data_IF_881491522988
#
_entry.id   IF_881491522988
#
_cell.length_a   1.000
_cell.length_b   1.000
_cell.length_c   1.000
_cell.angle_alpha   90.00
_cell.angle_beta   90.00
_cell.angle_gamma   90.00
#
_symmetry.space_group_name_H-M   'P 1'
#
loop_
_entity.id
_entity.type
_entity.pdbx_description
1 polymer ?
2 non-polymer ?
3 water ?
#
# COMPACT_ATOMS: atom_id res chain seq x y z
N UNK A 10 -3.11 21.93 11.18
CA UNK A 10 -1.64 21.68 11.34
C UNK A 10 -0.89 22.95 11.75
N UNK A 11 0.22 22.84 12.47
CA UNK A 11 1.11 23.98 12.80
C UNK A 11 2.47 23.69 12.15
N UNK A 12 2.95 24.56 11.29
CA UNK A 12 4.27 24.41 10.59
C UNK A 12 5.12 25.61 10.96
N UNK A 13 6.26 25.38 11.61
CA UNK A 13 7.19 26.45 12.05
C UNK A 13 8.63 25.93 11.97
N UNK A 14 9.58 26.73 12.40
CA UNK A 14 10.99 26.30 12.51
C UNK A 14 11.39 26.46 13.98
N UNK A 15 12.23 25.57 14.49
CA UNK A 15 12.68 25.61 15.89
C UNK A 15 13.88 26.56 15.97
N UNK A 16 14.56 26.60 17.11
CA UNK A 16 15.69 27.51 17.37
C UNK A 16 16.92 27.06 16.57
N UNK A 17 16.97 25.80 16.14
CA UNK A 17 18.07 25.27 15.29
C UNK A 17 17.71 25.50 13.81
N UNK A 18 16.58 26.15 13.51
CA UNK A 18 16.14 26.44 12.12
C UNK A 18 15.49 25.24 11.47
N UNK A 19 15.16 24.21 12.25
CA UNK A 19 14.60 22.94 11.72
C UNK A 19 13.08 23.02 11.62
N UNK A 20 12.53 22.60 10.49
CA UNK A 20 11.06 22.58 10.27
C UNK A 20 10.45 21.66 11.32
N UNK A 21 9.39 22.13 11.98
CA UNK A 21 8.62 21.35 12.95
C UNK A 21 7.17 21.36 12.45
N UNK A 22 6.55 20.20 12.28
CA UNK A 22 5.11 20.09 11.89
C UNK A 22 4.42 19.31 13.03
N UNK A 23 3.45 19.92 13.69
CA UNK A 23 2.68 19.26 14.78
C UNK A 23 3.63 18.74 15.84
N UNK A 24 4.61 19.54 16.26
CA UNK A 24 5.51 19.15 17.36
C UNK A 24 6.62 18.20 16.94
N UNK A 25 6.67 17.79 15.68
CA UNK A 25 7.67 16.82 15.16
C UNK A 25 8.73 17.56 14.33
N UNK A 26 10.01 17.33 14.59
CA UNK A 26 11.14 17.97 13.87
C UNK A 26 11.51 17.15 12.64
N UNK A 27 11.87 17.83 11.56
CA UNK A 27 12.27 17.21 10.27
C UNK A 27 13.62 17.83 9.89
N UNK A 28 14.72 17.47 10.59
CA UNK A 28 16.05 18.04 10.29
C UNK A 28 16.56 17.83 8.85
N UNK A 29 15.99 16.89 8.09
CA UNK A 29 16.41 16.56 6.69
C UNK A 29 15.67 17.43 5.68
N UNK A 30 14.69 18.21 6.11
CA UNK A 30 13.81 18.97 5.20
C UNK A 30 14.30 20.39 4.95
N UNK A 31 14.23 20.83 3.70
CA UNK A 31 14.57 22.23 3.34
C UNK A 31 13.29 23.05 3.49
N UNK A 32 12.19 22.60 2.88
CA UNK A 32 10.87 23.29 2.92
C UNK A 32 9.72 22.28 3.06
N UNK A 33 8.57 22.71 3.56
CA UNK A 33 7.34 21.90 3.56
C UNK A 33 6.65 22.11 2.21
N UNK A 34 6.25 21.04 1.53
CA UNK A 34 5.52 21.12 0.23
C UNK A 34 4.01 20.98 0.50
N UNK A 35 3.60 20.04 1.34
CA UNK A 35 2.16 19.81 1.61
C UNK A 35 1.93 19.06 2.91
N UNK A 36 0.96 19.50 3.71
CA UNK A 36 0.54 18.84 4.96
C UNK A 36 -0.34 17.63 4.61
N UNK A 37 -0.53 16.71 5.54
CA UNK A 37 -1.40 15.52 5.35
C UNK A 37 -2.79 15.99 4.91
N UNK A 38 -3.32 17.04 5.51
CA UNK A 38 -4.70 17.51 5.23
C UNK A 38 -4.80 17.90 3.76
N UNK A 39 -3.85 18.68 3.25
CA UNK A 39 -3.83 19.15 1.84
C UNK A 39 -3.72 17.93 0.91
N UNK A 40 -2.82 17.00 1.22
CA UNK A 40 -2.57 15.79 0.38
C UNK A 40 -3.88 14.98 0.32
N UNK A 41 -4.48 14.70 1.46
CA UNK A 41 -5.70 13.85 1.54
C UNK A 41 -6.87 14.52 0.80
N UNK A 42 -7.07 15.81 1.01
CA UNK A 42 -8.13 16.60 0.31
C UNK A 42 -7.87 16.51 -1.19
N UNK A 43 -6.62 16.63 -1.60
CA UNK A 43 -6.24 16.60 -3.04
C UNK A 43 -6.52 15.20 -3.64
N UNK A 44 -6.23 14.14 -2.91
CA UNK A 44 -6.40 12.74 -3.41
C UNK A 44 -7.91 12.49 -3.57
N UNK A 45 -8.71 12.84 -2.58
CA UNK A 45 -10.19 12.58 -2.60
C UNK A 45 -10.79 13.33 -3.80
N UNK A 46 -10.34 14.55 -4.05
CA UNK A 46 -10.83 15.38 -5.18
C UNK A 46 -10.55 14.65 -6.50
N UNK A 47 -9.36 14.09 -6.67
CA UNK A 47 -9.00 13.36 -7.92
C UNK A 47 -9.78 12.05 -7.95
N UNK A 48 -10.07 11.47 -6.79
CA UNK A 48 -10.88 10.22 -6.70
C UNK A 48 -12.28 10.52 -7.28
N UNK A 49 -12.86 11.65 -6.92
CA UNK A 49 -14.19 12.06 -7.45
C UNK A 49 -14.08 12.26 -8.98
N UNK A 50 -13.00 12.86 -9.47
CA UNK A 50 -12.78 13.08 -10.91
C UNK A 50 -12.69 11.71 -11.60
N UNK A 51 -11.93 10.77 -11.03
CA UNK A 51 -11.73 9.41 -11.63
C UNK A 51 -13.09 8.70 -11.62
N UNK A 52 -13.82 8.75 -10.51
CA UNK A 52 -15.14 8.09 -10.37
C UNK A 52 -16.10 8.69 -11.41
N UNK A 53 -16.10 10.01 -11.54
CA UNK A 53 -17.01 10.73 -12.47
C UNK A 53 -16.62 10.35 -13.91
N UNK A 54 -15.34 10.17 -14.20
CA UNK A 54 -14.88 9.85 -15.57
C UNK A 54 -15.21 8.40 -15.96
N UNK A 55 -14.98 7.43 -15.08
CA UNK A 55 -15.10 5.98 -15.41
C UNK A 55 -16.49 5.40 -15.13
N UNK A 56 -17.22 5.91 -14.15
CA UNK A 56 -18.54 5.37 -13.75
C UNK A 56 -19.38 5.04 -14.99
N UNK A 57 -19.57 5.95 -15.97
CA UNK A 57 -20.50 5.69 -17.07
C UNK A 57 -19.95 4.91 -18.27
N UNK A 58 -18.72 4.44 -18.22
CA UNK A 58 -18.05 3.79 -19.38
C UNK A 58 -18.32 2.29 -19.38
N UNK A 59 -18.13 1.63 -20.53
CA UNK A 59 -18.32 0.18 -20.70
C UNK A 59 -17.04 -0.39 -21.32
N UNK A 60 -16.81 -1.68 -21.19
CA UNK A 60 -15.64 -2.36 -21.78
C UNK A 60 -15.89 -3.86 -21.89
N UNK A 61 -14.89 -4.63 -22.29
CA UNK A 61 -15.07 -6.09 -22.54
C UNK A 61 -15.73 -6.78 -21.34
N UNK A 62 -16.71 -7.65 -21.57
CA UNK A 62 -17.40 -8.42 -20.51
C UNK A 62 -16.69 -9.77 -20.41
N UNK A 63 -15.88 -9.99 -19.36
CA UNK A 63 -15.17 -11.25 -19.09
C UNK A 63 -15.98 -12.07 -18.07
N UNK A 64 -16.92 -11.45 -17.37
CA UNK A 64 -17.78 -12.12 -16.35
C UNK A 64 -18.85 -12.96 -17.05
N UNK A 65 -19.64 -12.35 -17.94
CA UNK A 65 -20.76 -13.02 -18.62
C UNK A 65 -20.39 -13.45 -20.01
N UNK A 66 -19.11 -13.66 -20.29
CA UNK A 66 -18.62 -14.06 -21.63
C UNK A 66 -19.34 -13.27 -22.69
N UNK A 67 -19.68 -12.01 -22.42
CA UNK A 67 -20.48 -11.19 -23.34
C UNK A 67 -19.56 -10.41 -24.25
N UNK A 68 -20.07 -9.36 -24.86
CA UNK A 68 -19.24 -8.51 -25.72
C UNK A 68 -18.76 -7.37 -24.86
N UNK A 69 -19.64 -6.45 -24.51
CA UNK A 69 -19.27 -5.22 -23.76
C UNK A 69 -20.31 -5.00 -22.67
N UNK A 70 -19.89 -4.50 -21.51
CA UNK A 70 -20.80 -4.25 -20.38
C UNK A 70 -20.30 -3.05 -19.57
N UNK A 71 -21.18 -2.34 -18.86
CA UNK A 71 -20.72 -1.24 -18.04
C UNK A 71 -19.66 -1.61 -16.98
N UNK A 72 -18.85 -0.63 -16.56
CA UNK A 72 -17.89 -0.86 -15.44
C UNK A 72 -18.75 -1.24 -14.24
N UNK A 73 -18.43 -2.36 -13.60
CA UNK A 73 -19.24 -2.92 -12.50
C UNK A 73 -18.36 -3.80 -11.63
N UNK A 74 -18.91 -4.38 -10.56
CA UNK A 74 -18.16 -5.33 -9.73
C UNK A 74 -17.98 -6.60 -10.59
N UNK A 75 -18.80 -6.82 -11.59
CA UNK A 75 -18.61 -7.98 -12.51
C UNK A 75 -17.46 -7.68 -13.49
N UNK A 76 -17.32 -6.45 -13.98
CA UNK A 76 -16.27 -6.04 -14.96
C UNK A 76 -15.64 -4.75 -14.44
N UNK A 77 -14.78 -4.83 -13.40
CA UNK A 77 -14.29 -3.60 -12.79
C UNK A 77 -13.23 -2.80 -13.56
N UNK A 78 -13.03 -1.56 -13.16
CA UNK A 78 -11.91 -0.75 -13.69
C UNK A 78 -10.64 -1.50 -13.28
N UNK A 79 -9.68 -1.61 -14.17
CA UNK A 79 -8.39 -2.26 -13.87
C UNK A 79 -7.43 -1.15 -13.43
N UNK A 80 -6.89 -1.25 -12.22
CA UNK A 80 -5.89 -0.28 -11.69
C UNK A 80 -4.56 -1.02 -11.54
N UNK A 81 -3.49 -0.47 -12.07
CA UNK A 81 -2.12 -1.03 -11.96
C UNK A 81 -1.30 -0.02 -11.16
N UNK A 82 -0.93 -0.33 -9.91
CA UNK A 82 -0.15 0.54 -9.01
C UNK A 82 1.35 0.26 -9.21
N UNK A 83 2.16 1.30 -9.31
CA UNK A 83 3.62 1.15 -9.58
C UNK A 83 4.37 1.13 -8.24
N UNK A 84 4.85 -0.03 -7.83
CA UNK A 84 5.61 -0.20 -6.57
C UNK A 84 7.00 0.42 -6.72
N UNK A 85 7.63 0.80 -5.61
CA UNK A 85 7.12 0.73 -4.21
C UNK A 85 6.49 2.07 -3.84
N UNK A 86 6.94 3.17 -4.44
CA UNK A 86 6.53 4.52 -4.03
C UNK A 86 5.02 4.78 -4.01
N UNK A 87 4.23 4.08 -4.79
CA UNK A 87 2.78 4.37 -4.91
C UNK A 87 1.91 3.58 -3.92
N UNK A 88 2.46 2.71 -3.07
CA UNK A 88 1.60 1.80 -2.26
C UNK A 88 0.76 2.59 -1.24
N UNK A 89 1.33 3.60 -0.61
CA UNK A 89 0.60 4.40 0.44
C UNK A 89 -0.47 5.22 -0.29
N UNK A 90 -0.08 5.92 -1.34
CA UNK A 90 -1.00 6.71 -2.19
C UNK A 90 -2.15 5.81 -2.69
N UNK A 91 -1.81 4.62 -3.17
CA UNK A 91 -2.80 3.69 -3.74
C UNK A 91 -3.77 3.27 -2.61
N UNK A 92 -3.25 2.91 -1.44
CA UNK A 92 -4.06 2.46 -0.28
C UNK A 92 -5.14 3.51 0.00
N UNK A 93 -4.76 4.78 0.03
CA UNK A 93 -5.71 5.90 0.30
C UNK A 93 -6.65 6.13 -0.88
N UNK A 94 -6.11 6.18 -2.10
CA UNK A 94 -6.92 6.44 -3.31
C UNK A 94 -8.03 5.38 -3.41
N UNK A 95 -7.73 4.10 -3.25
CA UNK A 95 -8.74 3.01 -3.47
C UNK A 95 -9.90 3.22 -2.49
N UNK A 96 -9.62 3.63 -1.27
CA UNK A 96 -10.66 3.82 -0.23
C UNK A 96 -11.55 5.02 -0.61
N UNK A 97 -10.98 6.08 -1.19
CA UNK A 97 -11.77 7.25 -1.68
C UNK A 97 -12.60 6.82 -2.90
N UNK A 98 -12.02 6.04 -3.80
CA UNK A 98 -12.72 5.54 -5.00
C UNK A 98 -13.91 4.69 -4.52
N UNK A 99 -13.74 3.93 -3.45
CA UNK A 99 -14.83 3.12 -2.88
C UNK A 99 -15.92 4.02 -2.33
N UNK A 100 -15.54 5.14 -1.69
CA UNK A 100 -16.52 6.12 -1.15
C UNK A 100 -17.37 6.65 -2.30
N UNK A 101 -16.77 6.86 -3.46
CA UNK A 101 -17.46 7.42 -4.66
C UNK A 101 -18.11 6.29 -5.48
N UNK A 102 -18.03 5.04 -5.03
CA UNK A 102 -18.72 3.91 -5.64
C UNK A 102 -18.17 3.49 -6.99
N UNK A 103 -16.88 3.70 -7.25
CA UNK A 103 -16.24 3.25 -8.51
C UNK A 103 -15.85 1.78 -8.36
N UNK A 104 -16.46 0.83 -9.10
CA UNK A 104 -16.05 -0.56 -9.03
C UNK A 104 -14.62 -0.64 -9.61
N UNK A 105 -13.68 -1.25 -8.88
CA UNK A 105 -12.27 -1.33 -9.32
C UNK A 105 -11.50 -2.48 -8.66
N UNK A 106 -10.42 -2.91 -9.30
CA UNK A 106 -9.50 -3.95 -8.77
C UNK A 106 -8.08 -3.42 -8.97
N UNK A 107 -7.12 -3.85 -8.17
CA UNK A 107 -5.73 -3.33 -8.20
C UNK A 107 -4.72 -4.46 -8.32
N UNK A 108 -3.76 -4.35 -9.22
CA UNK A 108 -2.60 -5.28 -9.32
C UNK A 108 -1.37 -4.37 -9.26
N UNK A 109 -0.17 -4.92 -9.20
CA UNK A 109 1.07 -4.16 -9.01
C UNK A 109 2.16 -4.50 -10.02
N UNK A 110 2.95 -3.52 -10.43
CA UNK A 110 4.16 -3.74 -11.25
C UNK A 110 5.27 -2.96 -10.56
N UNK A 111 6.52 -3.27 -10.86
CA UNK A 111 7.69 -2.54 -10.32
C UNK A 111 8.72 -2.38 -11.45
N UNK A 112 9.22 -1.17 -11.67
CA UNK A 112 10.24 -0.87 -12.70
C UNK A 112 11.46 -0.26 -12.01
N UNK A 113 12.63 -0.34 -12.61
CA UNK A 113 13.85 0.28 -12.08
C UNK A 113 14.71 0.77 -13.24
N UNK A 114 15.62 1.71 -12.98
CA UNK A 114 16.54 2.27 -13.98
C UNK A 114 17.96 1.73 -13.74
N UNK A 115 18.74 1.48 -14.79
CA UNK A 115 20.17 1.08 -14.70
C UNK A 115 20.99 2.10 -15.52
N UNK A 123 18.42 3.82 -18.29
CA UNK A 123 17.66 2.83 -19.10
C UNK A 123 16.73 2.05 -18.18
N UNK A 124 15.52 1.69 -18.59
CA UNK A 124 14.50 1.07 -17.70
C UNK A 124 14.48 -0.46 -17.81
N UNK A 125 14.12 -1.18 -16.74
CA UNK A 125 13.96 -2.65 -16.71
C UNK A 125 12.80 -3.00 -15.76
N UNK A 126 11.98 -4.01 -16.11
CA UNK A 126 10.87 -4.47 -15.23
C UNK A 126 11.44 -5.32 -14.10
N UNK A 127 11.07 -5.06 -12.84
CA UNK A 127 11.52 -5.85 -11.67
C UNK A 127 10.41 -6.85 -11.31
N UNK A 128 9.15 -6.45 -11.40
CA UNK A 128 7.99 -7.29 -11.04
C UNK A 128 6.87 -7.11 -12.05
N UNK A 129 6.29 -8.21 -12.52
CA UNK A 129 5.25 -8.19 -13.57
C UNK A 129 3.86 -8.20 -12.93
N UNK A 130 2.86 -7.66 -13.60
CA UNK A 130 1.45 -7.75 -13.15
C UNK A 130 1.05 -9.23 -13.30
N UNK A 131 0.06 -9.72 -12.56
CA UNK A 131 -0.42 -11.13 -12.64
C UNK A 131 -1.79 -11.17 -13.34
N UNK A 132 -2.43 -10.03 -13.60
CA UNK A 132 -3.72 -9.95 -14.34
C UNK A 132 -3.46 -10.41 -15.79
N UNK A 133 -4.26 -11.31 -16.36
CA UNK A 133 -3.99 -11.92 -17.70
C UNK A 133 -5.16 -11.77 -18.68
N UNK A 134 -6.14 -10.90 -18.42
CA UNK A 134 -7.31 -10.65 -19.31
C UNK A 134 -7.62 -9.14 -19.34
N UNK A 135 -6.69 -8.32 -19.79
CA UNK A 135 -6.84 -6.84 -19.81
C UNK A 135 -7.23 -6.32 -21.20
N UNK A 136 -7.27 -7.19 -22.21
CA UNK A 136 -7.62 -6.79 -23.59
C UNK A 136 -9.04 -6.23 -23.58
N UNK A 137 -9.23 -5.03 -24.13
CA UNK A 137 -10.57 -4.43 -24.25
C UNK A 137 -11.04 -3.86 -22.94
N UNK A 138 -10.17 -3.77 -21.93
CA UNK A 138 -10.51 -3.24 -20.60
C UNK A 138 -9.95 -1.83 -20.43
N UNK A 139 -10.59 -1.01 -19.60
CA UNK A 139 -10.08 0.33 -19.23
C UNK A 139 -9.01 0.09 -18.15
N UNK A 140 -7.82 0.66 -18.32
CA UNK A 140 -6.68 0.49 -17.39
C UNK A 140 -6.23 1.87 -16.89
N UNK A 141 -6.06 2.04 -15.58
CA UNK A 141 -5.54 3.27 -14.96
C UNK A 141 -4.25 2.96 -14.20
N UNK A 142 -3.15 3.63 -14.52
CA UNK A 142 -1.85 3.48 -13.83
C UNK A 142 -1.85 4.43 -12.62
N UNK A 143 -1.55 3.94 -11.41
CA UNK A 143 -1.37 4.80 -10.21
C UNK A 143 0.14 4.89 -9.98
N UNK A 144 0.72 6.08 -10.07
CA UNK A 144 2.16 6.34 -9.89
C UNK A 144 2.36 7.46 -8.85
N UNK A 145 3.46 7.44 -8.12
CA UNK A 145 3.73 8.44 -7.07
C UNK A 145 4.09 9.78 -7.72
N UNK A 146 5.00 9.80 -8.69
CA UNK A 146 5.51 11.07 -9.25
C UNK A 146 5.89 10.95 -10.72
N UNK A 147 5.65 12.00 -11.50
CA UNK A 147 6.12 12.13 -12.90
C UNK A 147 7.15 13.26 -12.81
N UNK A 148 8.40 13.02 -13.19
CA UNK A 148 9.51 14.01 -13.12
C UNK A 148 10.05 14.13 -14.56
N UNK A 149 10.97 13.25 -14.97
CA UNK A 149 11.50 13.19 -16.36
C UNK A 149 10.44 12.69 -17.33
N UNK A 150 9.57 11.79 -16.88
CA UNK A 150 8.54 11.14 -17.73
C UNK A 150 9.01 9.80 -18.27
N UNK A 151 10.25 9.40 -18.04
CA UNK A 151 10.86 8.19 -18.66
C UNK A 151 10.21 6.89 -18.13
N UNK A 152 9.98 6.79 -16.83
CA UNK A 152 9.41 5.55 -16.25
C UNK A 152 8.01 5.34 -16.83
N UNK A 153 7.19 6.38 -16.90
CA UNK A 153 5.77 6.22 -17.33
C UNK A 153 5.71 6.00 -18.85
N UNK A 154 6.61 6.59 -19.64
CA UNK A 154 6.64 6.32 -21.10
C UNK A 154 6.94 4.83 -21.28
N UNK A 155 7.89 4.28 -20.51
CA UNK A 155 8.22 2.83 -20.52
C UNK A 155 7.00 1.98 -20.12
N UNK A 156 6.36 2.32 -19.01
CA UNK A 156 5.21 1.53 -18.46
C UNK A 156 4.06 1.60 -19.46
N UNK A 157 3.75 2.79 -19.95
CA UNK A 157 2.59 3.00 -20.86
C UNK A 157 2.83 2.20 -22.15
N UNK A 158 4.05 2.25 -22.70
CA UNK A 158 4.39 1.52 -23.96
C UNK A 158 4.24 0.02 -23.72
N UNK A 159 4.70 -0.49 -22.58
CA UNK A 159 4.69 -1.94 -22.29
C UNK A 159 3.25 -2.43 -22.06
N UNK A 160 2.44 -1.70 -21.29
CA UNK A 160 1.06 -2.16 -20.93
C UNK A 160 0.23 -2.15 -22.22
N UNK A 161 0.37 -1.12 -23.05
CA UNK A 161 -0.39 -1.00 -24.31
C UNK A 161 -0.05 -2.19 -25.20
N UNK A 162 1.23 -2.46 -25.40
CA UNK A 162 1.71 -3.53 -26.32
C UNK A 162 1.32 -4.93 -25.81
N UNK A 163 1.51 -5.21 -24.53
CA UNK A 163 1.33 -6.58 -23.98
C UNK A 163 -0.13 -6.90 -23.60
N UNK A 164 -0.93 -5.92 -23.20
CA UNK A 164 -2.32 -6.12 -22.70
C UNK A 164 -3.39 -5.60 -23.68
N UNK A 165 -3.02 -4.69 -24.59
CA UNK A 165 -3.96 -4.16 -25.62
C UNK A 165 -5.23 -3.65 -24.92
N UNK A 166 -5.11 -2.75 -23.93
CA UNK A 166 -6.27 -2.23 -23.25
C UNK A 166 -7.17 -1.38 -24.16
N UNK A 167 -8.44 -1.21 -23.83
CA UNK A 167 -9.38 -0.33 -24.57
C UNK A 167 -8.88 1.11 -24.41
N UNK A 168 -8.61 1.54 -23.17
CA UNK A 168 -8.04 2.87 -22.87
C UNK A 168 -6.95 2.69 -21.79
N UNK A 169 -5.91 3.53 -21.83
CA UNK A 169 -4.81 3.51 -20.83
C UNK A 169 -4.64 4.96 -20.36
N UNK A 170 -4.89 5.24 -19.08
CA UNK A 170 -4.72 6.58 -18.48
C UNK A 170 -3.80 6.47 -17.26
N UNK A 171 -3.32 7.62 -16.76
CA UNK A 171 -2.35 7.68 -15.63
C UNK A 171 -2.82 8.68 -14.59
N UNK A 172 -2.82 8.31 -13.32
CA UNK A 172 -3.07 9.22 -12.18
C UNK A 172 -1.76 9.28 -11.39
N UNK A 173 -1.25 10.48 -11.12
CA UNK A 173 -0.02 10.66 -10.29
C UNK A 173 -0.38 11.42 -9.02
N UNK A 174 0.25 11.06 -7.90
CA UNK A 174 0.11 11.83 -6.65
C UNK A 174 0.79 13.18 -6.94
N UNK A 175 1.98 13.16 -7.53
CA UNK A 175 2.79 14.38 -7.73
C UNK A 175 3.24 14.59 -9.18
N UNK A 176 3.25 15.85 -9.60
CA UNK A 176 3.78 16.27 -10.92
C UNK A 176 4.94 17.22 -10.61
N UNK A 177 6.17 16.89 -11.01
CA UNK A 177 7.33 17.81 -10.95
C UNK A 177 7.45 18.30 -12.41
N UNK A 178 6.73 19.38 -12.80
CA UNK A 178 6.68 19.78 -14.22
C UNK A 178 8.06 20.14 -14.78
N UNK A 179 8.93 20.73 -13.94
CA UNK A 179 10.25 21.22 -14.39
C UNK A 179 11.25 20.14 -14.69
N UNK A 180 10.97 18.89 -14.34
CA UNK A 180 11.91 17.77 -14.57
C UNK A 180 11.76 17.08 -15.91
N UNK A 181 10.78 17.44 -16.73
CA UNK A 181 10.45 16.68 -17.97
C UNK A 181 11.63 16.58 -18.94
N UNK A 182 11.91 15.38 -19.46
CA UNK A 182 12.90 15.16 -20.55
C UNK A 182 12.18 14.46 -21.70
N UNK A 183 10.97 13.92 -21.49
CA UNK A 183 10.11 13.33 -22.56
C UNK A 183 8.68 13.81 -22.30
N UNK A 184 7.86 13.92 -23.33
CA UNK A 184 6.48 14.43 -23.21
C UNK A 184 5.69 13.43 -22.36
N UNK A 185 5.12 13.88 -21.26
CA UNK A 185 4.26 13.06 -20.38
C UNK A 185 3.38 13.99 -19.53
N UNK A 186 2.08 14.03 -19.73
CA UNK A 186 1.18 14.79 -18.83
C UNK A 186 0.15 13.77 -18.33
N UNK A 187 0.23 13.34 -17.06
CA UNK A 187 -0.77 12.44 -16.52
C UNK A 187 -2.19 13.00 -16.69
N UNK A 188 -3.15 12.12 -16.90
CA UNK A 188 -4.57 12.49 -17.08
C UNK A 188 -5.11 13.07 -15.77
N UNK A 189 -4.65 12.54 -14.64
CA UNK A 189 -5.08 12.97 -13.29
C UNK A 189 -3.84 13.32 -12.45
N UNK A 190 -3.84 14.46 -11.76
CA UNK A 190 -2.70 14.93 -10.93
C UNK A 190 -3.26 15.47 -9.62
N UNK A 191 -2.85 14.92 -8.47
CA UNK A 191 -3.34 15.34 -7.15
C UNK A 191 -2.59 16.60 -6.72
N UNK A 192 -1.27 16.63 -6.88
CA UNK A 192 -0.43 17.74 -6.37
C UNK A 192 0.65 18.14 -7.39
N UNK A 193 1.06 19.40 -7.43
CA UNK A 193 2.18 19.89 -8.26
C UNK A 193 3.30 20.19 -7.25
N UNK A 194 4.51 19.69 -7.45
CA UNK A 194 5.66 19.85 -6.50
C UNK A 194 6.71 20.78 -7.10
N UNK A 195 7.55 21.42 -6.28
CA UNK A 195 8.64 22.21 -6.81
C UNK A 195 9.68 21.33 -7.52
N UNK A 196 10.60 21.94 -8.29
CA UNK A 196 11.66 21.23 -9.04
C UNK A 196 12.79 20.95 -8.04
N UNK A 197 12.51 20.14 -7.02
CA UNK A 197 13.45 19.76 -5.96
C UNK A 197 13.18 18.29 -5.59
N UNK A 198 14.11 17.63 -4.92
CA UNK A 198 13.92 16.24 -4.44
C UNK A 198 12.90 16.27 -3.31
N UNK A 199 11.76 15.61 -3.45
CA UNK A 199 10.65 15.60 -2.43
C UNK A 199 10.82 14.39 -1.49
N UNK A 200 10.30 14.41 -0.29
CA UNK A 200 10.38 13.23 0.61
C UNK A 200 9.04 13.18 1.34
N UNK A 201 8.68 12.02 1.87
CA UNK A 201 7.43 11.86 2.61
C UNK A 201 6.31 11.26 1.79
N UNK A 202 5.31 10.69 2.46
CA UNK A 202 4.12 10.11 1.80
C UNK A 202 4.54 9.28 0.58
N UNK A 203 5.43 8.30 0.76
CA UNK A 203 5.86 7.37 -0.30
C UNK A 203 7.20 7.75 -0.89
N UNK A 204 7.59 9.02 -0.78
CA UNK A 204 8.85 9.55 -1.36
C UNK A 204 9.98 9.29 -0.35
N UNK A 205 11.17 8.93 -0.80
CA UNK A 205 12.23 8.49 0.13
C UNK A 205 13.66 8.74 -0.27
N UNK A 206 14.58 8.51 0.65
CA UNK A 206 16.04 8.50 0.39
C UNK A 206 16.48 7.11 0.89
N UNK A 207 16.81 6.19 0.00
CA UNK A 207 17.18 4.79 0.37
C UNK A 207 16.10 4.20 1.30
N UNK A 208 14.82 4.34 0.95
CA UNK A 208 13.65 3.75 1.67
C UNK A 208 13.32 4.48 2.98
N UNK A 209 14.11 5.47 3.39
CA UNK A 209 13.81 6.28 4.59
C UNK A 209 12.79 7.37 4.23
N UNK A 210 11.96 7.82 5.17
CA UNK A 210 11.04 8.99 5.03
C UNK A 210 9.70 8.67 4.33
N UNK A 211 9.48 7.44 3.84
CA UNK A 211 8.22 7.06 3.15
C UNK A 211 7.03 7.19 4.12
N UNK A 212 7.24 6.90 5.40
CA UNK A 212 6.15 6.86 6.43
C UNK A 212 5.65 8.27 6.79
N UNK A 213 6.35 9.34 6.41
CA UNK A 213 5.95 10.71 6.81
C UNK A 213 4.55 10.98 6.23
N UNK A 214 3.72 11.70 6.96
CA UNK A 214 2.33 12.00 6.56
C UNK A 214 2.32 13.29 5.73
N UNK A 215 3.44 14.02 5.70
CA UNK A 215 3.59 15.29 4.96
C UNK A 215 4.65 15.13 3.87
N UNK A 216 4.63 15.97 2.83
CA UNK A 216 5.64 15.98 1.75
C UNK A 216 6.55 17.20 1.98
N UNK A 217 7.86 17.02 1.94
CA UNK A 217 8.85 18.10 2.13
C UNK A 217 9.88 18.09 1.00
N UNK A 218 10.66 19.15 0.82
CA UNK A 218 11.83 19.15 -0.08
C UNK A 218 12.98 18.63 0.80
N UNK A 219 14.01 18.04 0.22
CA UNK A 219 15.18 17.49 0.94
C UNK A 219 16.32 18.51 0.95
N UNK A 220 17.02 18.66 2.07
CA UNK A 220 18.20 19.54 2.13
C UNK A 220 19.21 18.91 1.17
N UNK A 221 19.95 19.69 0.35
CA UNK A 221 20.83 19.08 -0.66
C UNK A 221 21.92 18.11 -0.12
N UNK A 222 22.41 18.33 1.10
CA UNK A 222 23.48 17.47 1.64
C UNK A 222 22.98 16.16 2.25
N UNK A 223 21.67 15.91 2.26
CA UNK A 223 21.06 14.73 2.93
C UNK A 223 20.84 13.56 1.95
N UNK A 224 21.06 13.75 0.66
CA UNK A 224 20.74 12.72 -0.36
C UNK A 224 21.70 11.52 -0.33
N UNK A 225 22.91 11.64 0.23
CA UNK A 225 23.91 10.55 0.32
C UNK A 225 24.13 10.19 1.80
N UNK A 226 23.13 10.38 2.66
CA UNK A 226 23.23 10.13 4.13
C UNK A 226 23.21 8.62 4.41
N UNK A 227 22.54 7.83 3.58
CA UNK A 227 22.38 6.37 3.81
C UNK A 227 22.92 5.63 2.58
N UNK A 228 24.25 5.55 2.40
CA UNK A 228 24.80 4.96 1.16
C UNK A 228 24.76 3.43 1.09
N UNK A 229 24.67 2.72 2.21
CA UNK A 229 24.73 1.24 2.26
C UNK A 229 23.43 0.60 1.70
N UNK A 230 23.58 -0.37 0.81
CA UNK A 230 22.45 -1.09 0.20
C UNK A 230 21.70 -1.83 1.30
N UNK A 231 20.37 -1.87 1.23
CA UNK A 231 19.54 -2.57 2.23
C UNK A 231 19.51 -4.07 1.84
N UNK B 9 -18.65 8.29 15.48
CA UNK B 9 -19.50 7.09 15.67
C UNK B 9 -19.94 6.64 14.28
N UNK B 10 -20.04 5.35 14.04
CA UNK B 10 -20.55 4.80 12.77
C UNK B 10 -22.03 4.46 12.99
N UNK B 11 -22.90 4.74 12.03
CA UNK B 11 -24.35 4.40 12.09
C UNK B 11 -24.48 3.06 11.35
N UNK B 12 -24.76 1.97 12.06
CA UNK B 12 -24.91 0.62 11.48
C UNK B 12 -26.39 0.22 11.55
N UNK B 13 -27.01 -0.13 10.43
CA UNK B 13 -28.44 -0.49 10.33
C UNK B 13 -28.67 -1.55 9.26
N UNK B 14 -29.92 -1.90 8.97
CA UNK B 14 -30.29 -2.82 7.88
C UNK B 14 -31.42 -2.13 7.10
N UNK B 15 -31.42 -2.21 5.79
CA UNK B 15 -32.47 -1.61 4.92
C UNK B 15 -33.65 -2.58 4.83
N UNK B 16 -34.68 -2.24 4.06
CA UNK B 16 -35.89 -3.08 3.86
C UNK B 16 -35.54 -4.40 3.19
N UNK B 17 -34.44 -4.48 2.45
CA UNK B 17 -33.98 -5.72 1.76
C UNK B 17 -33.19 -6.59 2.77
N UNK B 18 -33.01 -6.16 4.02
CA UNK B 18 -32.26 -6.89 5.06
C UNK B 18 -30.75 -6.70 4.91
N UNK B 19 -30.32 -5.77 4.07
CA UNK B 19 -28.88 -5.56 3.76
C UNK B 19 -28.25 -4.60 4.78
N UNK B 20 -27.04 -4.90 5.25
CA UNK B 20 -26.30 -4.06 6.23
C UNK B 20 -26.00 -2.72 5.57
N UNK B 21 -26.23 -1.63 6.29
CA UNK B 21 -25.90 -0.26 5.82
C UNK B 21 -24.95 0.34 6.88
N UNK B 22 -23.78 0.83 6.48
CA UNK B 22 -22.82 1.51 7.39
C UNK B 22 -22.59 2.91 6.81
N UNK B 23 -22.93 3.95 7.59
CA UNK B 23 -22.76 5.35 7.16
C UNK B 23 -23.41 5.55 5.79
N UNK B 24 -24.60 4.97 5.58
CA UNK B 24 -25.41 5.23 4.36
C UNK B 24 -25.02 4.41 3.16
N UNK B 25 -24.04 3.51 3.27
CA UNK B 25 -23.61 2.62 2.16
C UNK B 25 -24.09 1.20 2.45
N UNK B 26 -24.65 0.53 1.45
CA UNK B 26 -25.17 -0.84 1.56
C UNK B 26 -24.08 -1.87 1.23
N UNK B 27 -24.07 -3.00 1.92
CA UNK B 27 -23.11 -4.10 1.73
C UNK B 27 -23.91 -5.39 1.48
N UNK B 28 -24.53 -5.54 0.29
CA UNK B 28 -25.38 -6.70 0.02
C UNK B 28 -24.63 -8.04 0.08
N UNK B 29 -23.30 -8.03 -0.05
CA UNK B 29 -22.48 -9.26 -0.07
C UNK B 29 -22.14 -9.71 1.35
N UNK B 30 -22.47 -8.92 2.37
CA UNK B 30 -22.03 -9.17 3.77
C UNK B 30 -23.09 -9.87 4.62
N UNK B 31 -22.68 -10.77 5.50
CA UNK B 31 -23.58 -11.46 6.45
C UNK B 31 -23.67 -10.60 7.72
N UNK B 32 -22.51 -10.27 8.30
CA UNK B 32 -22.44 -9.47 9.54
C UNK B 32 -21.24 -8.50 9.51
N UNK B 33 -21.33 -7.41 10.26
CA UNK B 33 -20.19 -6.47 10.44
C UNK B 33 -19.25 -7.09 11.47
N UNK B 34 -17.95 -7.09 11.24
CA UNK B 34 -16.93 -7.58 12.21
C UNK B 34 -16.34 -6.36 12.92
N UNK B 35 -15.92 -5.36 12.17
CA UNK B 35 -15.26 -4.18 12.77
C UNK B 35 -15.37 -2.94 11.89
N UNK B 36 -15.71 -1.80 12.50
CA UNK B 36 -15.77 -0.50 11.82
C UNK B 36 -14.33 0.04 11.62
N UNK B 37 -14.17 1.00 10.72
CA UNK B 37 -12.85 1.64 10.45
C UNK B 37 -12.27 2.18 11.76
N UNK B 38 -13.09 2.80 12.61
CA UNK B 38 -12.63 3.44 13.87
C UNK B 38 -12.00 2.37 14.78
N UNK B 39 -12.63 1.21 14.87
CA UNK B 39 -12.13 0.09 15.72
C UNK B 39 -10.83 -0.42 15.07
N UNK B 40 -10.82 -0.60 13.76
CA UNK B 40 -9.63 -1.16 13.05
C UNK B 40 -8.43 -0.22 13.28
N UNK B 41 -8.61 1.06 13.02
CA UNK B 41 -7.48 2.03 13.08
C UNK B 41 -6.95 2.10 14.53
N UNK B 42 -7.83 2.16 15.51
CA UNK B 42 -7.41 2.19 16.95
C UNK B 42 -6.60 0.91 17.25
N UNK B 43 -7.04 -0.24 16.73
CA UNK B 43 -6.38 -1.55 16.97
C UNK B 43 -4.97 -1.55 16.34
N UNK B 44 -4.85 -1.04 15.12
CA UNK B 44 -3.55 -0.99 14.40
C UNK B 44 -2.59 -0.07 15.16
N UNK B 45 -3.06 1.12 15.54
CA UNK B 45 -2.23 2.14 16.25
C UNK B 45 -1.74 1.55 17.58
N UNK B 46 -2.60 0.81 18.28
CA UNK B 46 -2.23 0.16 19.57
C UNK B 46 -1.07 -0.81 19.33
N UNK B 47 -1.18 -1.63 18.28
CA UNK B 47 -0.10 -2.62 17.96
C UNK B 47 1.15 -1.85 17.50
N UNK B 48 1.00 -0.76 16.77
CA UNK B 48 2.13 0.07 16.33
C UNK B 48 2.96 0.50 17.56
N UNK B 49 2.29 0.91 18.63
CA UNK B 49 2.97 1.33 19.88
C UNK B 49 3.70 0.13 20.50
N UNK B 50 3.09 -1.04 20.46
CA UNK B 50 3.72 -2.29 20.97
C UNK B 50 5.00 -2.58 20.17
N UNK B 51 4.94 -2.47 18.84
CA UNK B 51 6.09 -2.78 17.94
C UNK B 51 7.20 -1.74 18.20
N UNK B 52 6.87 -0.46 18.23
CA UNK B 52 7.85 0.61 18.44
C UNK B 52 8.50 0.42 19.82
N UNK B 53 7.71 0.15 20.84
CA UNK B 53 8.22 -0.03 22.24
C UNK B 53 9.12 -1.27 22.31
N UNK B 54 8.87 -2.30 21.52
CA UNK B 54 9.64 -3.57 21.56
C UNK B 54 10.97 -3.45 20.82
N UNK B 55 10.97 -2.78 19.67
CA UNK B 55 12.16 -2.73 18.79
C UNK B 55 13.10 -1.55 19.10
N UNK B 56 12.57 -0.42 19.52
CA UNK B 56 13.40 0.81 19.70
C UNK B 56 14.57 0.48 20.66
N UNK B 57 14.39 -0.32 21.73
CA UNK B 57 15.52 -0.72 22.61
C UNK B 57 16.55 -1.69 22.02
N UNK B 58 16.29 -2.33 20.88
CA UNK B 58 17.14 -3.43 20.35
C UNK B 58 18.31 -2.95 19.49
N UNK B 59 19.25 -3.85 19.19
CA UNK B 59 20.45 -3.59 18.37
C UNK B 59 20.66 -4.77 17.43
N UNK B 60 21.33 -4.59 16.30
CA UNK B 60 21.53 -5.63 15.27
C UNK B 60 22.74 -5.28 14.39
N UNK B 61 23.03 -6.01 13.35
CA UNK B 61 24.26 -5.81 12.55
C UNK B 61 24.34 -4.36 12.11
N UNK B 62 25.53 -3.78 12.04
CA UNK B 62 25.78 -2.38 11.60
C UNK B 62 26.24 -2.45 10.14
N UNK B 63 25.39 -2.13 9.16
CA UNK B 63 25.75 -2.14 7.71
C UNK B 63 26.03 -0.70 7.24
N UNK B 64 25.83 0.29 8.08
CA UNK B 64 26.09 1.72 7.77
C UNK B 64 27.54 2.07 8.11
N UNK B 65 28.02 1.67 9.29
CA UNK B 65 29.36 2.04 9.80
C UNK B 65 30.35 0.89 9.87
N UNK B 66 30.18 -0.17 9.08
CA UNK B 66 31.21 -1.25 8.98
C UNK B 66 31.18 -2.32 10.06
N UNK B 67 30.25 -2.29 11.01
CA UNK B 67 30.12 -3.32 12.05
C UNK B 67 30.49 -2.79 13.41
N UNK B 68 30.22 -3.54 14.48
CA UNK B 68 29.57 -4.85 14.45
C UNK B 68 28.07 -4.72 14.73
N UNK B 69 27.69 -4.38 15.96
CA UNK B 69 26.27 -4.28 16.40
C UNK B 69 26.00 -2.83 16.79
N UNK B 70 24.84 -2.31 16.43
CA UNK B 70 24.44 -0.92 16.76
C UNK B 70 22.93 -0.84 16.95
N UNK B 71 22.42 0.17 17.66
CA UNK B 71 21.00 0.25 17.92
C UNK B 71 20.16 0.43 16.64
N UNK B 72 18.92 -0.04 16.67
CA UNK B 72 17.98 0.21 15.53
C UNK B 72 17.98 1.73 15.38
N UNK B 73 18.15 2.26 14.19
CA UNK B 73 18.24 3.72 13.92
C UNK B 73 17.88 3.98 12.47
N UNK B 74 17.89 5.23 12.05
CA UNK B 74 17.68 5.55 10.63
C UNK B 74 18.87 4.94 9.88
N UNK B 75 20.06 4.87 10.47
CA UNK B 75 21.27 4.30 9.82
C UNK B 75 21.10 2.79 9.66
N UNK B 76 20.57 2.11 10.69
CA UNK B 76 20.35 0.64 10.70
C UNK B 76 18.87 0.42 11.07
N UNK B 77 17.93 0.63 10.14
CA UNK B 77 16.53 0.52 10.50
C UNK B 77 15.98 -0.91 10.68
N UNK B 78 14.83 -1.02 11.36
CA UNK B 78 14.10 -2.30 11.43
C UNK B 78 13.73 -2.66 10.00
N UNK B 79 13.89 -3.91 9.62
CA UNK B 79 13.52 -4.39 8.27
C UNK B 79 12.09 -4.94 8.35
N UNK B 80 11.17 -4.41 7.55
CA UNK B 80 9.77 -4.89 7.48
C UNK B 80 9.56 -5.52 6.10
N UNK B 81 9.07 -6.75 6.03
CA UNK B 81 8.71 -7.43 4.75
C UNK B 81 7.20 -7.53 4.73
N UNK B 82 6.54 -6.88 3.78
CA UNK B 82 5.07 -6.87 3.63
C UNK B 82 4.68 -7.91 2.57
N UNK B 83 3.66 -8.71 2.85
CA UNK B 83 3.23 -9.82 1.94
C UNK B 83 2.14 -9.30 0.99
N UNK B 84 2.48 -9.10 -0.28
CA UNK B 84 1.52 -8.63 -1.29
C UNK B 84 0.68 -9.80 -1.78
N UNK B 85 -0.58 -9.54 -2.17
CA UNK B 85 -1.21 -8.19 -2.32
C UNK B 85 -2.02 -7.82 -1.08
N UNK B 86 -2.39 -8.79 -0.26
CA UNK B 86 -3.34 -8.57 0.85
C UNK B 86 -2.95 -7.58 1.91
N UNK B 87 -1.67 -7.39 2.19
CA UNK B 87 -1.21 -6.55 3.33
C UNK B 87 -0.93 -5.09 2.94
N UNK B 88 -1.12 -4.68 1.69
CA UNK B 88 -0.66 -3.35 1.22
C UNK B 88 -1.38 -2.21 1.97
N UNK B 89 -2.68 -2.31 2.18
CA UNK B 89 -3.47 -1.21 2.83
C UNK B 89 -3.09 -1.19 4.32
N UNK B 90 -3.10 -2.36 4.95
CA UNK B 90 -2.71 -2.52 6.38
C UNK B 90 -1.29 -1.99 6.58
N UNK B 91 -0.38 -2.30 5.67
CA UNK B 91 1.05 -1.86 5.74
C UNK B 91 1.08 -0.31 5.63
N UNK B 92 0.35 0.28 4.69
CA UNK B 92 0.33 1.75 4.47
C UNK B 92 -0.05 2.44 5.77
N UNK B 93 -1.05 1.90 6.46
CA UNK B 93 -1.54 2.51 7.72
C UNK B 93 -0.56 2.25 8.85
N UNK B 94 -0.08 1.01 8.94
CA UNK B 94 0.80 0.59 10.04
C UNK B 94 2.07 1.44 10.02
N UNK B 95 2.70 1.61 8.88
CA UNK B 95 4.02 2.32 8.80
C UNK B 95 3.84 3.78 9.25
N UNK B 96 2.74 4.40 8.92
CA UNK B 96 2.49 5.82 9.31
C UNK B 96 2.37 5.88 10.84
N UNK B 97 1.70 4.92 11.48
CA UNK B 97 1.60 4.85 12.96
C UNK B 97 3.00 4.59 13.54
N UNK B 98 3.77 3.71 12.92
CA UNK B 98 5.14 3.37 13.40
C UNK B 98 5.98 4.64 13.34
N UNK B 99 5.79 5.46 12.31
CA UNK B 99 6.50 6.73 12.19
C UNK B 99 6.09 7.66 13.32
N UNK B 100 4.79 7.68 13.64
CA UNK B 100 4.28 8.55 14.73
C UNK B 100 5.00 8.19 16.03
N UNK B 101 5.25 6.91 16.25
CA UNK B 101 5.87 6.41 17.52
C UNK B 101 7.39 6.44 17.39
N UNK B 102 7.94 6.94 16.31
CA UNK B 102 9.40 7.15 16.16
C UNK B 102 10.18 5.85 15.99
N UNK B 103 9.60 4.83 15.38
CA UNK B 103 10.33 3.57 15.11
C UNK B 103 11.09 3.71 13.79
N UNK B 104 12.44 3.64 13.73
CA UNK B 104 13.15 3.66 12.46
C UNK B 104 12.87 2.35 11.73
N UNK B 105 12.35 2.43 10.51
CA UNK B 105 12.01 1.23 9.72
C UNK B 105 12.07 1.45 8.20
N UNK B 106 12.23 0.35 7.46
CA UNK B 106 12.21 0.35 5.97
C UNK B 106 11.31 -0.82 5.58
N UNK B 107 10.61 -0.72 4.46
CA UNK B 107 9.64 -1.75 4.04
C UNK B 107 10.05 -2.29 2.69
N UNK B 108 10.02 -3.59 2.49
CA UNK B 108 10.21 -4.23 1.16
C UNK B 108 9.04 -5.22 1.03
N UNK B 109 8.78 -5.73 -0.16
CA UNK B 109 7.60 -6.58 -0.41
C UNK B 109 7.99 -7.92 -1.03
N UNK B 110 7.27 -9.00 -0.65
CA UNK B 110 7.36 -10.30 -1.33
C UNK B 110 5.91 -10.59 -1.73
N UNK B 111 5.67 -11.26 -2.85
CA UNK B 111 4.31 -11.64 -3.32
C UNK B 111 4.24 -13.15 -3.38
N UNK B 112 3.19 -13.73 -2.81
CA UNK B 112 2.97 -15.21 -2.78
C UNK B 112 1.59 -15.52 -3.35
N UNK B 113 1.36 -16.72 -3.84
CA UNK B 113 0.05 -17.20 -4.34
C UNK B 113 -0.19 -18.58 -3.75
N UNK B 125 3.21 -20.76 -4.31
CA UNK B 125 4.17 -20.17 -5.29
C UNK B 125 4.65 -18.76 -4.88
N UNK B 126 5.94 -18.46 -5.04
CA UNK B 126 6.50 -17.09 -4.84
C UNK B 126 6.45 -16.40 -6.20
N UNK B 127 5.73 -15.28 -6.31
CA UNK B 127 5.55 -14.56 -7.60
C UNK B 127 6.53 -13.40 -7.69
N UNK B 128 6.94 -12.81 -6.56
CA UNK B 128 7.88 -11.67 -6.53
C UNK B 128 8.80 -11.79 -5.31
N UNK B 129 10.10 -11.61 -5.50
CA UNK B 129 11.11 -11.72 -4.44
C UNK B 129 11.39 -10.34 -3.84
N UNK B 130 11.88 -10.30 -2.62
CA UNK B 130 12.37 -9.05 -2.00
C UNK B 130 13.57 -8.56 -2.81
N UNK B 131 13.88 -7.27 -2.82
CA UNK B 131 15.07 -6.68 -3.48
C UNK B 131 16.13 -6.41 -2.40
N UNK B 132 15.76 -6.40 -1.12
CA UNK B 132 16.70 -6.23 0.03
C UNK B 132 17.67 -7.42 0.07
N UNK B 133 18.98 -7.19 0.15
CA UNK B 133 20.01 -8.26 0.07
C UNK B 133 20.98 -8.25 1.26
N UNK B 134 20.72 -7.49 2.33
CA UNK B 134 21.62 -7.35 3.50
C UNK B 134 20.83 -7.50 4.82
N UNK B 135 20.05 -8.57 4.98
CA UNK B 135 19.21 -8.80 6.19
C UNK B 135 19.93 -9.70 7.21
N UNK B 136 21.11 -10.23 6.88
CA UNK B 136 21.83 -11.17 7.79
C UNK B 136 22.13 -10.44 9.09
N UNK B 137 21.73 -11.00 10.22
CA UNK B 137 21.98 -10.41 11.54
C UNK B 137 21.12 -9.19 11.81
N UNK B 138 20.06 -9.00 11.04
CA UNK B 138 19.12 -7.88 11.22
C UNK B 138 17.82 -8.36 11.88
N UNK B 139 17.15 -7.50 12.61
CA UNK B 139 15.81 -7.77 13.17
C UNK B 139 14.84 -7.59 11.99
N UNK B 140 14.04 -8.59 11.65
CA UNK B 140 13.08 -8.54 10.51
C UNK B 140 11.66 -8.79 11.04
N UNK B 141 10.68 -8.00 10.63
CA UNK B 141 9.26 -8.15 11.03
C UNK B 141 8.45 -8.35 9.75
N UNK B 142 7.60 -9.37 9.69
CA UNK B 142 6.73 -9.67 8.53
C UNK B 142 5.35 -9.06 8.81
N UNK B 143 4.80 -8.24 7.91
CA UNK B 143 3.43 -7.70 8.02
C UNK B 143 2.57 -8.55 7.08
N UNK B 144 1.55 -9.22 7.61
CA UNK B 144 0.64 -10.10 6.84
C UNK B 144 -0.80 -9.71 7.17
N UNK B 145 -1.73 -9.95 6.26
CA UNK B 145 -3.15 -9.56 6.44
C UNK B 145 -3.81 -10.47 7.48
N UNK B 146 -3.67 -11.78 7.34
CA UNK B 146 -4.42 -12.72 8.20
C UNK B 146 -3.70 -14.05 8.36
N UNK B 147 -3.82 -14.66 9.52
CA UNK B 147 -3.34 -16.04 9.79
C UNK B 147 -4.63 -16.84 9.98
N UNK B 148 -4.88 -17.86 9.15
CA UNK B 148 -6.09 -18.70 9.20
C UNK B 148 -5.57 -20.14 9.41
N UNK B 149 -5.14 -20.82 8.35
CA UNK B 149 -4.56 -22.20 8.43
C UNK B 149 -3.15 -22.17 9.04
N UNK B 150 -2.39 -21.09 8.86
CA UNK B 150 -0.99 -20.96 9.32
C UNK B 150 0.00 -21.40 8.27
N UNK B 151 -0.46 -21.95 7.15
CA UNK B 151 0.44 -22.57 6.14
C UNK B 151 1.20 -21.48 5.36
N UNK B 152 0.58 -20.37 5.01
CA UNK B 152 1.24 -19.33 4.18
C UNK B 152 2.40 -18.72 4.99
N UNK B 153 2.18 -18.43 6.27
CA UNK B 153 3.21 -17.80 7.13
C UNK B 153 4.33 -18.83 7.39
N UNK B 154 4.00 -20.10 7.56
CA UNK B 154 5.01 -21.16 7.80
C UNK B 154 5.92 -21.19 6.56
N UNK B 155 5.34 -21.08 5.37
CA UNK B 155 6.09 -21.10 4.08
C UNK B 155 7.01 -19.88 4.03
N UNK B 156 6.45 -18.69 4.29
CA UNK B 156 7.22 -17.40 4.21
C UNK B 156 8.33 -17.39 5.28
N UNK B 157 8.03 -17.85 6.50
CA UNK B 157 8.99 -17.78 7.64
C UNK B 157 10.20 -18.66 7.33
N UNK B 158 9.94 -19.87 6.85
CA UNK B 158 11.03 -20.82 6.49
C UNK B 158 11.90 -20.19 5.40
N UNK B 159 11.31 -19.59 4.38
CA UNK B 159 12.08 -19.01 3.26
C UNK B 159 12.94 -17.85 3.78
N UNK B 160 12.36 -16.91 4.53
CA UNK B 160 13.10 -15.68 4.97
C UNK B 160 14.25 -16.11 5.89
N UNK B 161 14.03 -17.06 6.76
CA UNK B 161 15.10 -17.53 7.71
C UNK B 161 16.24 -18.14 6.88
N UNK B 162 15.92 -19.01 5.95
CA UNK B 162 16.95 -19.78 5.19
C UNK B 162 17.73 -18.88 4.23
N UNK B 163 17.08 -17.93 3.60
CA UNK B 163 17.72 -17.10 2.55
C UNK B 163 18.37 -15.84 3.15
N UNK B 164 17.83 -15.27 4.22
CA UNK B 164 18.31 -13.98 4.80
C UNK B 164 19.11 -14.17 6.09
N UNK B 165 18.84 -15.21 6.88
CA UNK B 165 19.55 -15.50 8.16
C UNK B 165 19.43 -14.30 9.10
N UNK B 166 18.22 -13.80 9.37
CA UNK B 166 18.05 -12.66 10.23
C UNK B 166 18.41 -12.95 11.71
N UNK B 167 18.71 -11.93 12.51
CA UNK B 167 19.00 -12.08 13.95
C UNK B 167 17.71 -12.55 14.64
N UNK B 168 16.59 -11.87 14.37
CA UNK B 168 15.26 -12.27 14.86
C UNK B 168 14.25 -12.15 13.73
N UNK B 169 13.21 -12.97 13.74
CA UNK B 169 12.11 -12.92 12.75
C UNK B 169 10.80 -12.97 13.55
N UNK B 170 9.97 -11.94 13.44
CA UNK B 170 8.65 -11.89 14.11
C UNK B 170 7.59 -11.60 13.05
N UNK B 171 6.33 -11.81 13.39
CA UNK B 171 5.19 -11.61 12.47
C UNK B 171 4.13 -10.76 13.15
N UNK B 172 3.64 -9.75 12.44
CA UNK B 172 2.50 -8.92 12.88
C UNK B 172 1.37 -9.19 11.88
N UNK B 173 0.20 -9.59 12.35
CA UNK B 173 -0.98 -9.83 11.46
C UNK B 173 -2.05 -8.80 11.83
N UNK B 174 -2.79 -8.32 10.84
CA UNK B 174 -3.96 -7.46 11.09
C UNK B 174 -4.98 -8.34 11.80
N UNK B 175 -5.25 -9.53 11.26
CA UNK B 175 -6.32 -10.40 11.76
C UNK B 175 -5.82 -11.80 12.10
N UNK B 176 -6.40 -12.39 13.14
CA UNK B 176 -6.14 -13.79 13.53
C UNK B 176 -7.50 -14.49 13.52
N UNK B 177 -7.66 -15.57 12.78
CA UNK B 177 -8.86 -16.45 12.79
C UNK B 177 -8.38 -17.68 13.56
N UNK B 178 -8.38 -17.69 14.91
CA UNK B 178 -7.79 -18.79 15.69
C UNK B 178 -8.43 -20.17 15.40
N UNK B 179 -9.69 -20.20 14.96
CA UNK B 179 -10.42 -21.46 14.75
C UNK B 179 -10.13 -22.15 13.43
N UNK B 180 -9.35 -21.55 12.53
CA UNK B 180 -9.09 -22.12 11.19
C UNK B 180 -7.74 -22.81 11.08
N UNK B 181 -6.99 -22.92 12.15
CA UNK B 181 -5.59 -23.42 12.10
C UNK B 181 -5.52 -24.85 11.61
N UNK B 182 -4.56 -25.16 10.74
CA UNK B 182 -4.27 -26.53 10.25
C UNK B 182 -2.83 -26.87 10.66
N UNK B 183 -1.97 -25.87 10.90
CA UNK B 183 -0.56 -26.04 11.36
C UNK B 183 -0.32 -25.05 12.50
N UNK B 184 0.74 -25.19 13.27
CA UNK B 184 1.03 -24.32 14.43
C UNK B 184 1.62 -22.99 13.89
N UNK B 185 0.97 -21.87 14.19
CA UNK B 185 1.44 -20.52 13.79
C UNK B 185 0.86 -19.53 14.79
N UNK B 186 1.67 -18.93 15.65
CA UNK B 186 1.21 -17.93 16.65
C UNK B 186 1.90 -16.60 16.35
N UNK B 187 1.23 -15.61 15.73
CA UNK B 187 1.90 -14.37 15.42
C UNK B 187 2.35 -13.66 16.70
N UNK B 188 3.41 -12.86 16.64
CA UNK B 188 3.97 -12.14 17.81
C UNK B 188 3.09 -10.92 18.11
N UNK B 189 2.50 -10.33 17.07
CA UNK B 189 1.63 -9.13 17.19
C UNK B 189 0.33 -9.40 16.42
N UNK B 190 -0.83 -9.12 17.03
CA UNK B 190 -2.18 -9.32 16.42
C UNK B 190 -3.01 -8.07 16.72
N UNK B 191 -3.56 -7.41 15.70
CA UNK B 191 -4.41 -6.21 15.88
C UNK B 191 -5.85 -6.63 16.19
N UNK B 192 -6.37 -7.63 15.49
CA UNK B 192 -7.81 -8.01 15.58
C UNK B 192 -8.00 -9.53 15.54
N UNK B 193 -9.04 -10.03 16.22
CA UNK B 193 -9.46 -11.45 16.17
C UNK B 193 -10.74 -11.44 15.33
N UNK B 194 -10.84 -12.29 14.32
CA UNK B 194 -11.98 -12.35 13.37
C UNK B 194 -12.79 -13.62 13.67
N UNK B 195 -14.10 -13.66 13.35
CA UNK B 195 -14.86 -14.89 13.51
C UNK B 195 -14.33 -15.98 12.55
N UNK B 196 -14.77 -17.23 12.72
CA UNK B 196 -14.33 -18.38 11.88
C UNK B 196 -15.22 -18.34 10.63
N UNK B 197 -15.19 -17.25 9.89
CA UNK B 197 -16.00 -17.03 8.69
C UNK B 197 -15.11 -16.37 7.64
N UNK B 198 -15.51 -16.36 6.37
CA UNK B 198 -14.77 -15.66 5.30
C UNK B 198 -14.97 -14.16 5.55
N UNK B 199 -13.90 -13.40 5.74
CA UNK B 199 -13.97 -11.92 5.98
C UNK B 199 -13.77 -11.14 4.66
N UNK B 200 -14.28 -9.95 4.54
CA UNK B 200 -14.05 -9.13 3.33
C UNK B 200 -13.86 -7.71 3.85
N UNK B 201 -13.21 -6.87 3.08
CA UNK B 201 -12.99 -5.48 3.50
C UNK B 201 -11.61 -5.22 4.05
N UNK B 202 -11.18 -3.96 4.04
CA UNK B 202 -9.86 -3.54 4.54
C UNK B 202 -8.79 -4.53 4.09
N UNK B 203 -8.66 -4.74 2.78
CA UNK B 203 -7.63 -5.61 2.18
C UNK B 203 -8.14 -6.99 1.83
N UNK B 204 -9.15 -7.47 2.55
CA UNK B 204 -9.72 -8.82 2.38
C UNK B 204 -10.60 -8.82 1.13
N UNK B 205 -10.49 -9.85 0.29
CA UNK B 205 -11.10 -9.84 -1.05
C UNK B 205 -11.93 -11.04 -1.44
N UNK B 206 -12.70 -10.93 -2.52
CA UNK B 206 -13.35 -12.06 -3.24
C UNK B 206 -12.90 -11.78 -4.70
N UNK B 207 -11.90 -12.47 -5.22
CA UNK B 207 -11.31 -12.21 -6.57
C UNK B 207 -10.99 -10.71 -6.72
N UNK B 208 -10.31 -10.11 -5.74
CA UNK B 208 -9.80 -8.70 -5.78
C UNK B 208 -10.91 -7.67 -5.53
N UNK B 209 -12.14 -8.11 -5.35
CA UNK B 209 -13.27 -7.20 -5.03
C UNK B 209 -13.36 -7.00 -3.51
N UNK B 210 -13.82 -5.83 -3.05
CA UNK B 210 -14.13 -5.52 -1.63
C UNK B 210 -12.91 -5.10 -0.79
N UNK B 211 -11.68 -5.09 -1.33
CA UNK B 211 -10.46 -4.70 -0.58
C UNK B 211 -10.56 -3.23 -0.14
N UNK B 212 -11.28 -2.38 -0.86
CA UNK B 212 -11.35 -0.90 -0.65
C UNK B 212 -12.29 -0.53 0.50
N UNK B 213 -13.05 -1.47 1.03
CA UNK B 213 -13.98 -1.18 2.15
C UNK B 213 -13.16 -0.69 3.36
N UNK B 214 -13.70 0.24 4.14
CA UNK B 214 -13.05 0.83 5.34
C UNK B 214 -13.41 -0.05 6.55
N UNK B 215 -14.37 -0.95 6.38
CA UNK B 215 -14.83 -1.88 7.45
C UNK B 215 -14.62 -3.34 7.02
N UNK B 216 -14.53 -4.24 7.99
CA UNK B 216 -14.40 -5.69 7.73
C UNK B 216 -15.78 -6.31 8.01
N UNK B 217 -16.24 -7.18 7.13
CA UNK B 217 -17.52 -7.89 7.26
C UNK B 217 -17.30 -9.39 7.06
N UNK B 218 -18.26 -10.21 7.43
CA UNK B 218 -18.27 -11.64 7.09
C UNK B 218 -18.96 -11.71 5.73
N UNK B 219 -18.60 -12.65 4.86
CA UNK B 219 -19.19 -12.83 3.51
C UNK B 219 -20.39 -13.77 3.62
N UNK B 220 -21.49 -13.45 2.93
CA UNK B 220 -22.66 -14.33 2.90
C UNK B 220 -22.22 -15.67 2.28
N UNK B 221 -22.65 -16.82 2.83
CA UNK B 221 -22.17 -18.10 2.33
C UNK B 221 -22.37 -18.28 0.82
N UNK B 222 -21.36 -18.78 0.11
CA UNK B 222 -21.46 -19.12 -1.32
C UNK B 222 -21.08 -17.97 -2.23
N UNK B 223 -20.91 -16.77 -1.69
CA UNK B 223 -20.60 -15.55 -2.49
C UNK B 223 -19.11 -15.53 -2.86
N UNK B 224 -18.30 -16.49 -2.41
CA UNK B 224 -16.87 -16.60 -2.76
C UNK B 224 -16.73 -17.08 -4.22
N UNK B 225 -17.82 -17.48 -4.86
CA UNK B 225 -17.86 -17.92 -6.28
C UNK B 225 -18.59 -16.85 -7.12
N UNK B 226 -18.79 -15.65 -6.61
CA UNK B 226 -19.55 -14.56 -7.29
C UNK B 226 -18.83 -14.12 -8.56
N UNK B 227 -17.50 -14.13 -8.58
CA UNK B 227 -16.68 -13.61 -9.71
C UNK B 227 -15.73 -14.72 -10.18
N UNK B 228 -16.18 -15.70 -10.99
CA UNK B 228 -15.33 -16.85 -11.38
C UNK B 228 -14.27 -16.57 -12.46
N UNK B 229 -14.37 -15.45 -13.16
CA UNK B 229 -13.49 -15.13 -14.31
C UNK B 229 -12.12 -14.65 -13.81
N UNK B 230 -11.04 -15.22 -14.33
CA UNK B 230 -9.68 -14.79 -13.95
C UNK B 230 -9.54 -13.35 -14.45
N UNK B 231 -9.06 -12.44 -13.61
CA UNK B 231 -8.93 -10.99 -13.95
C UNK B 231 -7.70 -10.84 -14.86
X LIG C 1 9.75 8.31 -11.33
X LIG C 1 11.73 12.65 -5.92
X LIG C 1 11.66 11.80 -7.14
X LIG C 1 11.65 10.46 -6.96
X LIG C 1 11.59 9.92 -8.23
X LIG C 1 11.54 11.00 -9.11
X LIG C 1 11.54 8.43 -8.54
X LIG C 1 9.88 7.36 -10.11
X LIG C 1 11.09 8.68 -11.96
X LIG C 1 8.62 6.49 -9.95
X LIG C 1 11.80 10.75 -4.42
X LIG C 1 11.59 12.11 -8.42
X LIG C 1 10.15 8.17 -8.92
X LIG C 1 11.73 9.90 -5.60
X LIG C 1 11.79 12.16 -4.61
X LIG C 1 11.13 8.88 -14.70
X LIG C 1 11.95 10.69 -13.40
X LIG C 1 9.51 10.14 -13.72
X LIG C 1 8.69 5.89 -8.67
X LIG C 1 11.71 13.75 -6.08
X LIG C 1 10.88 9.67 -13.51
X LIG C 1 9.18 7.90 -11.99
X LIG C 1 9.33 9.14 -11.02
X LIG C 1 11.49 10.94 -10.04
X LIG C 1 11.79 7.92 -7.76
X LIG C 1 12.14 8.22 -9.28
X LIG C 1 10.64 6.78 -10.27
X LIG C 1 11.56 7.85 -12.19
X LIG C 1 11.62 9.18 -11.33
X LIG C 1 7.82 7.04 -10.01
X LIG C 1 8.60 5.80 -10.63
X LIG C 1 11.84 10.38 -3.57
X LIG C 1 9.71 7.83 -8.22
X LIG C 1 11.83 12.70 -3.93
X LIG C 1 7.99 5.42 -8.53
X LIG D 1 -3.57 -17.07 3.28
X LIG D 1 -10.48 -14.59 4.70
X LIG D 1 -9.21 -15.34 4.51
X LIG D 1 -8.46 -15.03 3.43
X LIG D 1 -7.36 -15.87 3.51
X LIG D 1 -7.52 -16.64 4.66
X LIG D 1 -6.24 -15.89 2.50
X LIG D 1 -3.76 -15.65 2.66
X LIG D 1 -3.75 -17.13 4.80
X LIG D 1 -2.67 -14.66 3.15
X LIG D 1 -10.13 -13.27 2.65
X LIG D 1 -8.64 -16.29 5.24
X LIG D 1 -5.09 -15.12 2.98
X LIG D 1 -8.89 -14.00 2.47
X LIG D 1 -10.93 -13.58 3.80
X LIG D 1 -2.66 -19.81 4.86
X LIG D 1 -2.96 -18.70 6.81
X LIG D 1 -4.84 -19.51 5.45
X LIG D 1 -2.71 -13.44 2.42
X LIG D 1 -11.07 -14.85 5.62
X LIG D 1 -3.55 -18.84 5.49
X LIG D 1 -4.19 -17.69 2.87
X LIG D 1 -2.67 -17.36 3.07
X LIG D 1 -6.93 -17.28 4.95
X LIG D 1 -5.99 -16.80 2.31
X LIG D 1 -6.56 -15.47 1.67
X LIG D 1 -3.70 -15.74 1.70
X LIG D 1 -4.63 -16.80 5.03
X LIG D 1 -3.09 -16.55 5.22
X LIG D 1 -2.81 -14.47 4.09
X LIG D 1 -1.80 -15.08 3.03
X LIG D 1 -10.40 -12.62 2.05
X LIG D 1 -5.16 -15.00 3.86
X LIG D 1 -11.67 -13.17 3.95
X LIG D 1 -2.76 -13.61 1.59
#
# INVERSE_FOLDING_TARGET
MISSQQAMVHVVSRNAEGVIVVDGKAYPMAEELVATESVIQRSIKAVAKQIADFYRPLSHRDTHGGGGVAPISDENPLIIISVLKGSYIFTADMVRYLGDYGLPHVVDFLRVASYRGTSSTNKMQLLAETQFKALRGKHVLILEDIVDSGKTLRYILDKVQREHQPATLKVCVLADKPGGRRVTMQPDFVCLTVPNKYVIGYGFEVNDRFRCFRHIFTLRPGEARRYPAHL
MISSQQAMVHVVSRNAEGVIVVDGKAYPMAEELVATESVIQRSIKAVAKQIADFYRPLSHRDTHGGGGVAPISDENPLIIISVLKGSYIFTADMVRYLGDYGLPHVVDFLRVASYRGTSSTNKMQLLAETQFKALRGKHVLILEDIVDSGKTLRYILDKVQREHQPATLKVCVLADKPGGRRVTMQPDFVCLTVPNKYVIGYGFEVNDRFRCFRHIFTLRPGEARRYPAHL
YC9 C10 C01 C02 C03 C04 C05 C07 C09 C11 C16 C19 N06 N08 N18 N20 O13 O14 O15 O17 O21 P12 H101 H102 H051 H072 H071 H091 H112 H111 H162 H161 H191 H2 H201 H171
YC9 C10 C01 C02 C03 C04 C05 C07 C09 C11 C16 C19 N06 N08 N18 N20 O13 O14 O15 O17 O21 P12 H101 H102 H051 H072 H071 H091 H112 H111 H162 H161 H191 H2 H201 H171
#
